data_IF_407695112060
#
_entry.id   IF_407695112060
#
_cell.length_a   1.000
_cell.length_b   1.000
_cell.length_c   1.000
_cell.angle_alpha   90.00
_cell.angle_beta   90.00
_cell.angle_gamma   90.00
#
_symmetry.space_group_name_H-M   'P 1'
#
loop_
_entity.id
_entity.type
_entity.pdbx_description
1 polymer ?
#
# COMPACT_ATOMS: atom_id res chain seq x y z
N UNK A 1 5.11 -16.27 23.06
CA UNK A 1 6.23 -15.63 22.92
C UNK A 1 5.98 -14.73 21.68
N UNK A 2 5.48 -13.38 21.43
CA UNK A 2 5.66 -12.41 20.01
C UNK A 2 7.20 -12.00 20.15
N UNK A 3 7.86 -12.16 19.13
CA UNK A 3 9.33 -11.99 18.65
C UNK A 3 8.79 -10.50 18.45
N UNK A 4 9.34 -9.71 19.42
CA UNK A 4 9.19 -7.91 19.43
C UNK A 4 10.18 -8.04 18.44
N UNK A 5 9.59 -7.44 16.69
CA UNK A 5 10.39 -7.37 15.22
C UNK A 5 11.31 -6.61 16.10
N UNK A 6 12.42 -6.17 16.10
CA UNK A 6 13.07 -4.88 16.24
C UNK A 6 12.91 -4.16 15.48
N UNK A 7 12.04 -2.97 15.76
CA UNK A 7 11.22 -2.01 15.22
C UNK A 7 12.67 -1.49 14.74
N UNK A 8 13.70 -1.27 14.99
CA UNK A 8 15.10 -0.59 14.54
C UNK A 8 15.84 -1.06 13.43
N UNK A 9 15.39 -1.90 12.96
CA UNK A 9 15.96 -2.69 11.68
C UNK A 9 16.07 -1.60 10.46
N UNK A 10 17.08 -1.80 10.04
CA UNK A 10 17.54 -0.58 9.18
C UNK A 10 16.40 -1.13 7.52
N UNK A 11 16.22 -1.95 7.25
CA UNK A 11 15.47 -2.22 5.91
C UNK A 11 14.36 -3.61 6.95
N UNK A 12 13.64 -3.69 5.87
CA UNK A 12 12.10 -4.90 5.71
C UNK A 12 11.91 -5.06 4.74
N UNK A 13 10.47 -5.85 4.99
CA UNK A 13 9.74 -6.73 3.56
C UNK A 13 8.80 -6.27 3.97
N UNK A 14 7.68 -5.60 2.97
CA UNK A 14 6.76 -5.04 3.13
C UNK A 14 5.82 -5.72 1.40
N UNK A 15 4.84 -6.67 2.28
CA UNK A 15 4.02 -7.57 1.47
C UNK A 15 2.20 -7.29 1.82
N UNK A 16 1.77 -7.48 0.64
CA UNK A 16 0.23 -6.80 0.23
C UNK A 16 -0.31 -8.27 -0.60
N UNK A 17 -1.06 -8.83 -0.38
CA UNK A 17 -1.73 -10.27 -0.52
C UNK A 17 -2.99 -9.34 -0.97
N UNK A 18 -3.76 -9.56 -2.45
CA UNK A 18 -5.36 -9.02 -2.50
C UNK A 18 -5.98 -10.01 -3.12
N UNK A 19 -6.46 -10.49 -1.84
CA UNK A 19 -7.70 -11.68 -2.52
C UNK A 19 -8.58 -10.65 -3.43
N UNK A 20 -9.58 -11.60 -4.26
CA UNK A 20 -10.55 -10.93 -5.33
C UNK A 20 -9.87 -9.91 -6.51
N UNK A 21 -8.87 -9.99 -6.53
CA UNK A 21 -8.27 -8.97 -7.24
C UNK A 21 -8.98 -8.59 -8.27
N UNK A 22 -9.36 -8.83 -9.51
CA UNK A 22 -10.44 -8.85 -10.61
C UNK A 22 -11.46 -8.07 -9.68
N UNK A 23 -11.96 -7.63 -8.17
CA UNK A 23 -13.40 -7.11 -7.71
C UNK A 23 -12.32 -5.93 -7.17
N UNK A 24 -11.55 -5.82 -6.64
CA UNK A 24 -10.57 -4.20 -6.32
C UNK A 24 -11.60 -3.34 -6.72
N UNK A 25 -12.01 -2.67 -5.86
CA UNK A 25 -13.13 -1.27 -6.17
C UNK A 25 -12.16 -0.26 -4.88
N UNK A 26 -11.95 -0.46 -3.74
CA UNK A 26 -11.53 0.37 -2.47
C UNK A 26 -9.98 -0.09 -2.77
N UNK A 27 -9.59 0.71 -2.00
CA UNK A 27 -8.19 0.83 -1.36
C UNK A 27 -7.67 -0.55 -0.87
N UNK A 28 -6.40 -1.22 -1.00
CA UNK A 28 -6.27 -1.90 0.13
C UNK A 28 -4.61 -1.56 0.65
N UNK A 29 -4.75 -2.32 1.93
CA UNK A 29 -3.51 -1.75 2.74
C UNK A 29 -2.85 -2.91 3.20
N UNK A 30 -1.74 -3.12 3.38
CA UNK A 30 -0.75 -3.90 3.92
C UNK A 30 -0.99 -4.10 5.50
N UNK A 31 -0.61 -4.73 6.38
CA UNK A 31 -0.54 -4.59 7.80
C UNK A 31 1.29 -3.86 7.92
N UNK A 32 1.50 -3.34 8.46
CA UNK A 32 2.36 -2.18 9.00
C UNK A 32 3.90 -2.94 8.87
N UNK A 33 4.76 -2.61 8.22
CA UNK A 33 6.26 -3.29 8.83
C UNK A 33 6.72 -2.19 9.71
N UNK A 34 7.58 -2.43 10.63
CA UNK A 34 8.01 -1.22 11.64
C UNK A 34 9.75 -1.41 10.80
N UNK A 35 10.25 0.18 10.23
CA UNK A 35 11.01 -0.14 9.54
C UNK A 35 12.01 0.92 10.20
N UNK A 36 13.45 1.14 11.27
CA UNK A 36 13.90 2.72 11.39
C UNK A 36 13.10 3.36 12.42
N UNK A 37 11.91 2.36 13.56
CA UNK A 37 11.15 2.75 14.06
C UNK A 37 9.73 3.62 13.76
N UNK A 38 9.47 3.72 12.03
CA UNK A 38 8.52 4.36 11.35
C UNK A 38 7.68 3.28 11.12
N UNK A 39 5.88 2.92 11.05
CA UNK A 39 5.07 2.33 10.44
C UNK A 39 5.44 2.20 8.97
N UNK A 40 5.92 1.72 8.09
CA UNK A 40 5.40 1.42 6.39
C UNK A 40 4.36 0.32 6.15
N UNK A 41 3.87 1.04 4.88
CA UNK A 41 2.47 0.28 4.55
C UNK A 41 2.42 0.27 3.27
N UNK A 42 2.16 -0.87 2.09
CA UNK A 42 1.28 -0.64 1.07
C UNK A 42 0.06 -0.08 0.80
N UNK A 43 -0.24 0.64 0.10
CA UNK A 43 -1.50 0.66 -0.38
C UNK A 43 -1.55 0.55 -1.72
N UNK A 44 -2.86 -0.06 -2.03
CA UNK A 44 -2.78 -0.04 -3.23
C UNK A 44 -4.56 0.52 -4.25
N UNK A 45 -4.85 0.59 -5.16
CA UNK A 45 -5.80 1.01 -5.66
C UNK A 45 -6.01 1.13 -7.12
N UNK A 46 -7.38 0.69 -7.56
CA UNK A 46 -7.72 0.99 -9.33
C UNK A 46 -7.84 2.37 -9.09
N UNK A 47 -7.10 2.28 -10.14
CA UNK A 47 -7.39 4.10 -11.14
C UNK A 47 -8.06 3.44 -12.36
N UNK A 48 -8.88 4.63 -12.71
CA UNK A 48 -9.60 4.61 -14.33
C UNK A 48 -9.00 5.82 -14.98
N UNK A 49 -8.21 5.49 -15.65
CA UNK A 49 -7.59 6.65 -16.57
C UNK A 49 -8.94 6.62 -18.25
N UNK A 50 -9.01 8.30 -18.44
CA UNK A 50 -9.16 8.13 -19.61
C UNK A 50 -8.25 8.43 -20.53
N UNK A 51 -7.85 7.88 -21.40
CA UNK A 51 -6.91 8.34 -22.85
C UNK A 51 -7.31 9.04 -23.71
N UNK A 52 -6.97 10.28 -23.61
CA UNK A 52 -7.14 11.17 -24.37
C UNK A 52 -7.15 10.92 -25.73
N UNK A 53 -7.74 10.22 -26.41
CA UNK A 53 -8.05 9.69 -28.15
C UNK A 53 -9.33 8.56 -28.24
N UNK A 54 -8.99 7.66 -27.22
CA UNK A 54 -10.47 6.71 -27.12
C UNK A 54 -11.67 6.87 -26.12
N UNK A 55 -12.76 6.71 -26.60
CA UNK A 55 -13.70 6.54 -25.42
C UNK A 55 -13.25 5.14 -24.66
N UNK A 56 -12.40 4.59 -24.58
CA UNK A 56 -12.14 3.34 -24.16
C UNK A 56 -11.29 3.50 -22.14
N UNK A 57 -12.22 3.47 -21.03
CA UNK A 57 -11.84 3.53 -19.68
C UNK A 57 -10.42 2.37 -19.93
N UNK A 58 -9.13 3.01 -19.40
CA UNK A 58 -8.27 1.85 -19.11
C UNK A 58 -7.97 1.94 -17.38
N UNK A 59 -8.28 0.58 -16.84
CA UNK A 59 -8.22 0.31 -15.85
C UNK A 59 -6.35 0.17 -15.37
N UNK A 60 -6.19 0.76 -14.01
CA UNK A 60 -4.80 0.35 -13.86
C UNK A 60 -4.57 0.47 -11.95
N UNK A 61 -3.56 0.13 -11.70
CA UNK A 61 -3.81 -0.44 -10.29
C UNK A 61 -2.54 0.47 -9.72
N UNK A 62 -2.65 1.63 -8.75
CA UNK A 62 -1.89 2.42 -8.48
C UNK A 62 -1.48 1.64 -7.23
N UNK A 63 -0.11 1.82 -7.41
CA UNK A 63 0.76 1.52 -5.93
C UNK A 63 1.64 1.97 -5.29
N UNK A 64 1.60 2.39 -3.86
CA UNK A 64 2.07 3.39 -2.97
C UNK A 64 2.68 2.74 -2.05
N UNK A 65 3.52 2.99 -1.27
CA UNK A 65 4.32 2.46 0.04
C UNK A 65 4.42 3.86 1.17
N UNK A 66 3.91 3.91 2.22
CA UNK A 66 3.32 5.09 2.96
C UNK A 66 4.28 5.09 4.55
N UNK A 67 4.80 5.83 4.79
CA UNK A 67 5.35 6.34 6.00
C UNK A 67 5.04 6.99 6.64
N UNK A 68 4.97 6.43 8.18
CA UNK A 68 4.53 7.16 9.38
C UNK A 68 2.73 7.67 9.03
N UNK A 69 1.86 6.63 8.77
CA UNK A 69 0.46 6.74 8.07
C UNK A 69 -0.35 7.04 9.32
N UNK A 70 0.10 6.35 10.50
CA UNK A 70 -0.39 6.94 11.92
C UNK A 70 -0.64 8.73 11.96
N UNK A 71 0.69 9.40 12.19
CA UNK A 71 0.15 10.35 11.96
C UNK A 71 -0.79 11.79 11.44
N UNK A 72 -1.53 11.78 11.44
CA UNK A 72 -2.46 13.01 10.98
C UNK A 72 -1.52 14.40 11.04
N UNK A 73 -0.77 14.89 9.99
CA UNK A 73 -0.13 15.87 9.93
C UNK A 73 -0.40 16.48 10.60
N UNK A 74 0.11 17.56 11.82
CA UNK A 74 -0.38 18.60 12.77
C UNK A 74 -0.60 19.49 11.77
#
# INVERSE_FOLDING_TARGET
MELEEDSAQREGVVRLIIKDFSQLKDEKFSAPVYIRNLPWRLMCTQRKVKVHASQKKVKTLAAFLQCNFETESL
#
